data_IF_479583915684
#
_entry.id   IF_479583915684
#
_cell.length_a   1.000
_cell.length_b   1.000
_cell.length_c   1.000
_cell.angle_alpha   90.00
_cell.angle_beta   90.00
_cell.angle_gamma   90.00
#
_symmetry.space_group_name_H-M   'P 1'
#
loop_
_entity.id
_entity.type
_entity.pdbx_description
1 polymer ?
#
# COMPACT_ATOMS: atom_id res chain seq x y z
N UNK A 1 -26.66 3.51 15.97
CA UNK A 1 -26.87 3.05 14.79
C UNK A 1 -25.93 2.54 13.77
N UNK A 2 -25.91 1.45 13.48
CA UNK A 2 -25.11 1.01 11.99
C UNK A 2 -25.63 0.94 11.12
N UNK A 3 -25.04 1.95 10.03
CA UNK A 3 -25.63 1.87 8.82
C UNK A 3 -25.68 0.61 7.71
N UNK A 4 -26.97 0.21 7.63
CA UNK A 4 -27.32 -1.25 6.61
C UNK A 4 -26.84 -0.94 5.55
N UNK A 5 -25.49 -0.75 4.72
CA UNK A 5 -24.97 -0.95 3.74
C UNK A 5 -24.27 -2.11 3.22
N UNK A 6 -23.49 -2.35 2.26
CA UNK A 6 -22.33 -3.28 2.12
C UNK A 6 -21.60 -3.60 3.00
N UNK A 7 -21.20 -2.52 3.71
CA UNK A 7 -20.13 -2.26 5.05
C UNK A 7 -20.43 -2.63 6.43
N UNK A 8 -21.80 -2.82 6.53
CA UNK A 8 -22.09 -3.62 7.60
C UNK A 8 -21.73 -4.71 8.28
N UNK A 9 -21.36 -5.82 7.39
CA UNK A 9 -20.28 -6.96 8.20
C UNK A 9 -19.05 -6.17 8.61
N UNK A 10 -18.46 -5.64 7.92
CA UNK A 10 -16.83 -5.38 8.33
C UNK A 10 -17.01 -4.06 9.56
N UNK A 11 -18.53 -3.47 9.57
CA UNK A 11 -17.80 -2.65 10.84
C UNK A 11 -18.85 -3.10 11.98
N UNK A 12 -19.46 -4.11 11.96
CA UNK A 12 -20.00 -5.05 13.33
C UNK A 12 -18.13 -5.92 13.64
N UNK A 13 -17.67 -6.72 12.98
CA UNK A 13 -16.11 -7.41 13.00
C UNK A 13 -15.35 -6.69 13.76
N UNK A 14 -15.73 -4.78 13.49
CA UNK A 14 -14.81 -3.83 14.09
C UNK A 14 -15.07 -3.69 15.37
N UNK A 15 -16.20 -3.61 15.47
CA UNK A 15 -17.11 -3.29 16.69
C UNK A 15 -16.99 -4.32 17.86
N UNK A 16 -16.88 -5.73 17.52
CA UNK A 16 -16.64 -6.56 18.05
C UNK A 16 -15.12 -6.87 18.42
N UNK A 17 -14.52 -6.82 17.35
CA UNK A 17 -13.09 -6.22 17.98
C UNK A 17 -12.40 -5.28 18.78
N UNK A 18 -13.15 -4.48 18.86
CA UNK A 18 -12.76 -3.69 19.92
C UNK A 18 -13.71 -3.39 21.10
N UNK A 19 -14.80 -4.11 21.07
CA UNK A 19 -15.48 -4.53 22.56
C UNK A 19 -14.53 -5.65 23.31
N UNK A 20 -14.14 -6.50 22.14
CA UNK A 20 -13.40 -7.52 22.81
C UNK A 20 -11.67 -7.03 23.30
N UNK A 21 -11.15 -5.89 22.92
CA UNK A 21 -9.96 -5.56 23.27
C UNK A 21 -9.96 -4.63 24.42
N UNK A 22 -11.45 -3.68 24.35
CA UNK A 22 -11.39 -2.78 25.68
C UNK A 22 -11.97 -4.17 27.31
N UNK A 23 -12.70 -5.50 26.81
CA UNK A 23 -12.57 -6.49 27.86
C UNK A 23 -11.32 -7.23 28.49
N UNK A 24 -11.01 -7.46 27.57
CA UNK A 24 -9.16 -8.01 27.73
C UNK A 24 -8.09 -7.38 27.09
N UNK A 25 -7.64 -6.18 28.12
CA UNK A 25 -6.32 -5.41 27.88
C UNK A 25 -5.41 -6.22 27.90
N UNK A 26 -5.17 -7.36 28.00
CA UNK A 26 -3.76 -8.26 27.33
C UNK A 26 -3.89 -9.17 26.41
N UNK A 27 -5.18 -9.46 25.70
CA UNK A 27 -5.02 -10.26 24.87
C UNK A 27 -6.13 -9.83 23.44
N UNK A 28 -5.94 -9.35 22.87
CA UNK A 28 -6.75 -8.90 22.09
C UNK A 28 -6.73 -9.96 20.79
N UNK A 29 -7.21 -10.97 20.69
CA UNK A 29 -7.45 -12.06 19.31
C UNK A 29 -8.01 -10.99 18.30
N UNK A 30 -7.15 -10.17 17.69
CA UNK A 30 -7.42 -9.39 16.93
C UNK A 30 -8.24 -10.19 15.86
N UNK A 31 -9.54 -10.03 15.23
CA UNK A 31 -10.03 -10.68 13.96
C UNK A 31 -9.00 -10.47 13.08
N UNK A 32 -9.27 -11.58 12.49
CA UNK A 32 -8.09 -12.33 11.19
C UNK A 32 -8.93 -11.17 9.54
N UNK A 33 -10.43 -11.28 9.61
CA UNK A 33 -10.59 -10.78 8.36
C UNK A 33 -9.85 -9.27 8.45
N UNK A 34 -9.74 -8.25 9.71
CA UNK A 34 -9.48 -7.08 9.69
C UNK A 34 -7.81 -6.82 9.88
N UNK A 35 -7.73 -7.92 9.41
CA UNK A 35 -5.79 -8.11 9.94
C UNK A 35 -5.24 -8.21 7.86
N UNK A 36 -4.20 -7.22 7.57
CA UNK A 36 -4.08 -7.62 6.51
C UNK A 36 -2.86 -8.77 6.43
N UNK A 37 -3.11 -9.25 5.82
CA UNK A 37 -2.07 -10.55 4.87
C UNK A 37 -0.81 -9.84 5.00
N UNK A 38 0.50 -10.97 5.72
CA UNK A 38 1.80 -10.74 5.30
C UNK A 38 2.66 -10.17 4.31
N UNK A 39 1.71 -10.79 3.02
CA UNK A 39 1.98 -10.54 2.04
C UNK A 39 1.46 -8.87 1.61
N UNK A 40 0.25 -8.52 2.31
CA UNK A 40 -0.31 -7.27 1.89
C UNK A 40 0.24 -6.18 2.85
N UNK A 41 0.95 -6.85 3.79
CA UNK A 41 1.85 -5.53 4.74
C UNK A 41 2.61 -5.50 4.06
N UNK A 42 3.89 -6.32 3.42
CA UNK A 42 4.65 -5.75 2.75
C UNK A 42 4.49 -4.94 1.53
N UNK A 43 3.59 -5.34 0.41
CA UNK A 43 3.18 -4.81 -0.44
C UNK A 43 2.68 -3.11 0.04
N UNK A 44 1.74 -3.06 1.21
CA UNK A 44 1.72 -2.06 1.79
C UNK A 44 2.89 -0.84 1.87
N UNK A 45 3.49 -1.63 2.69
CA UNK A 45 5.16 -0.92 3.25
C UNK A 45 5.70 -0.63 2.20
N UNK A 46 5.55 -1.36 1.33
CA UNK A 46 7.05 -0.76 -0.20
C UNK A 46 6.05 0.48 -0.73
N UNK A 47 4.56 0.32 -1.39
CA UNK A 47 3.83 1.44 -1.58
C UNK A 47 4.06 2.88 -0.59
N UNK A 48 3.74 2.48 0.54
CA UNK A 48 4.41 3.70 1.37
C UNK A 48 5.60 4.79 1.71
N UNK A 49 6.59 3.57 1.63
CA UNK A 49 7.93 3.69 0.87
C UNK A 49 8.17 4.43 -0.17
N UNK A 50 7.81 4.23 -0.87
CA UNK A 50 7.88 5.01 -2.14
C UNK A 50 6.85 6.11 -2.14
N UNK A 51 6.11 6.50 -1.34
CA UNK A 51 5.37 7.36 -1.59
C UNK A 51 6.21 8.45 -1.00
N UNK A 52 6.62 7.97 -0.13
CA UNK A 52 7.66 9.09 1.34
C UNK A 52 9.17 9.47 0.87
N UNK A 53 9.69 8.69 -0.32
CA UNK A 53 10.56 8.67 -1.53
C UNK A 53 9.98 9.79 -2.50
N UNK A 54 8.64 10.27 -3.35
CA UNK A 54 8.67 10.99 -3.57
C UNK A 54 8.65 12.31 -3.35
N UNK A 55 7.89 12.16 -1.64
CA UNK A 55 7.86 13.87 -1.26
C UNK A 55 8.94 14.07 -0.24
N UNK A 56 9.80 12.90 -0.24
CA UNK A 56 10.98 13.30 0.73
C UNK A 56 12.10 14.40 -0.09
N UNK A 57 12.37 14.56 -1.10
CA UNK A 57 12.86 15.19 -1.92
C UNK A 57 12.78 16.63 -1.97
N UNK A 58 13.41 17.21 -1.38
CA UNK A 58 13.23 18.84 -0.97
C UNK A 58 14.06 20.02 -2.10
N UNK A 59 14.57 19.40 -2.91
CA UNK A 59 14.81 19.50 -4.75
C UNK A 59 14.07 19.63 -6.24
N UNK A 60 12.85 19.06 -5.95
CA UNK A 60 11.54 18.40 -6.89
C UNK A 60 11.56 17.06 -7.02
N UNK A 61 10.46 16.10 -7.21
CA UNK A 61 10.06 14.71 -7.79
C UNK A 61 11.07 14.30 -8.12
N UNK A 62 11.33 12.92 -7.24
CA UNK A 62 12.99 11.90 -7.24
C UNK A 62 12.17 11.39 -8.67
N UNK A 63 13.40 10.87 -9.74
CA UNK A 63 12.71 10.53 -10.83
C UNK A 63 12.55 8.77 -10.39
N UNK A 64 12.10 8.23 -11.58
CA UNK A 64 11.81 7.02 -11.45
C UNK A 64 12.94 6.22 -11.06
N UNK A 65 13.76 5.88 -11.26
CA UNK A 65 15.22 5.74 -11.07
C UNK A 65 15.98 5.64 -9.93
N UNK A 66 15.38 6.98 -9.67
CA UNK A 66 15.99 7.10 -8.20
C UNK A 66 15.58 6.27 -6.66
N UNK A 67 14.10 6.25 -7.42
CA UNK A 67 13.18 5.70 -6.30
C UNK A 67 13.16 4.24 -6.67
N UNK A 68 13.55 3.69 -7.41
CA UNK A 68 13.60 2.47 -7.89
C UNK A 68 15.17 2.06 -6.92
N UNK A 69 16.18 2.90 -7.28
CA UNK A 69 17.60 2.59 -6.56
C UNK A 69 17.44 2.46 -5.25
N UNK A 70 16.79 4.08 -4.80
CA UNK A 70 16.73 3.77 -3.18
C UNK A 70 15.40 2.85 -2.60
N UNK A 71 14.46 2.50 -3.03
CA UNK A 71 13.15 1.51 -2.38
C UNK A 71 13.50 0.35 -2.93
N UNK A 72 12.83 0.30 -4.08
CA UNK A 72 12.71 -1.17 -4.79
C UNK A 72 13.96 -1.95 -5.05
N UNK A 73 15.27 -1.20 -5.43
CA UNK A 73 16.53 -2.08 -5.85
C UNK A 73 17.50 -1.81 -5.24
N UNK A 74 17.06 -1.64 -3.89
CA UNK A 74 18.94 -1.20 -2.87
C UNK A 74 20.01 -1.76 -3.13
N UNK A 75 19.88 -2.76 -3.37
CA UNK A 75 21.74 -4.00 -3.27
C UNK A 75 22.09 -4.24 -4.76
N UNK A 76 20.78 -3.42 -5.71
CA UNK A 76 20.94 -4.02 -6.82
C UNK A 76 21.55 -3.23 -7.96
N UNK A 77 22.59 -3.23 -8.87
CA UNK A 77 23.06 -1.98 -10.04
C UNK A 77 22.15 -2.08 -11.05
N UNK A 78 21.88 -1.07 -11.21
CA UNK A 78 20.75 -0.73 -12.82
C UNK A 78 21.42 -0.50 -13.90
N UNK A 79 21.90 -0.68 -14.09
CA UNK A 79 23.17 -0.50 -15.13
C UNK A 79 22.98 1.00 -15.56
N UNK A 80 23.91 1.22 -16.80
CA UNK A 80 23.88 2.63 -17.58
C UNK A 80 22.40 3.45 -17.74
N UNK A 81 22.77 4.88 -18.00
CA UNK A 81 21.16 5.18 -17.60
C UNK A 81 20.59 4.49 -19.11
N UNK A 82 20.95 4.31 -20.43
CA UNK A 82 20.85 4.09 -21.35
C UNK A 82 19.62 2.76 -21.35
N UNK A 83 20.67 1.76 -20.76
CA UNK A 83 20.34 0.43 -20.29
C UNK A 83 19.07 0.91 -19.30
N UNK A 84 18.88 1.30 -18.53
CA UNK A 84 17.60 1.91 -17.48
C UNK A 84 16.48 1.85 -18.61
N UNK A 85 16.80 2.54 -19.69
CA UNK A 85 15.38 3.62 -20.36
C UNK A 85 14.68 2.30 -20.50
N UNK A 86 15.71 0.93 -20.94
CA UNK A 86 14.88 0.01 -21.96
C UNK A 86 14.35 -1.39 -21.13
N UNK A 87 14.90 -1.51 -19.83
CA UNK A 87 14.82 -2.24 -18.96
C UNK A 87 13.39 -2.83 -18.63
N UNK A 88 13.27 -4.06 -17.95
CA UNK A 88 12.20 -4.70 -17.03
C UNK A 88 11.64 -3.88 -15.73
N UNK A 89 13.06 -4.07 -15.32
CA UNK A 89 13.03 -2.97 -13.75
C UNK A 89 12.39 -1.84 -13.89
N UNK A 90 12.81 -0.35 -14.88
CA UNK A 90 12.41 0.48 -14.65
C UNK A 90 10.34 0.43 -15.10
N UNK A 91 10.31 -0.17 -15.95
CA UNK A 91 8.68 -0.77 -16.65
C UNK A 91 7.65 -1.03 -14.74
N UNK A 92 8.68 -1.99 -13.84
CA UNK A 92 7.89 -2.57 -12.51
C UNK A 92 8.22 -1.66 -11.74
N UNK A 93 8.81 -0.63 -12.02
CA UNK A 93 9.04 0.61 -10.44
C UNK A 93 8.23 1.75 -10.99
N UNK A 94 8.25 1.82 -12.14
CA UNK A 94 6.75 2.69 -12.78
C UNK A 94 5.11 2.19 -12.50
N UNK A 95 5.03 0.72 -12.75
CA UNK A 95 3.68 0.36 -12.04
C UNK A 95 3.89 0.28 -10.85
N UNK A 96 5.05 0.19 -9.82
CA UNK A 96 4.86 0.58 -8.48
C UNK A 96 3.90 2.02 -8.08
N UNK A 97 5.01 2.67 -8.89
CA UNK A 97 4.90 4.13 -8.81
C UNK A 97 3.38 4.78 -8.42
N UNK A 98 2.72 4.38 -9.64
CA UNK A 98 1.47 4.49 -10.76
C UNK A 98 0.61 3.87 -9.16
N UNK A 99 1.02 2.73 -8.89
CA UNK A 99 0.38 2.22 -7.69
C UNK A 99 0.32 2.88 -6.47
N UNK A 100 1.20 3.20 -6.40
CA UNK A 100 1.62 4.51 -5.09
C UNK A 100 0.20 5.35 -5.62
N UNK A 101 0.44 5.92 -6.29
CA UNK A 101 -0.43 7.29 -6.59
C UNK A 101 -1.84 6.79 -6.65
N UNK A 102 -2.45 5.37 -6.99
CA UNK A 102 -3.57 5.52 -7.08
C UNK A 102 -3.96 5.20 -5.62
N UNK A 103 -3.47 4.65 -4.47
CA UNK A 103 -3.75 4.49 -3.46
C UNK A 103 -3.84 5.61 -2.55
N UNK A 104 -3.08 6.74 -2.67
CA UNK A 104 -3.68 8.72 -2.15
C UNK A 104 -4.86 8.59 -2.99
N UNK A 105 -4.75 8.81 -4.27
CA UNK A 105 -6.00 9.08 -5.18
C UNK A 105 -7.40 8.31 -4.91
N UNK A 106 -7.73 7.82 -3.64
CA UNK A 106 -8.63 7.13 -3.16
C UNK A 106 -8.95 6.10 -3.08
N UNK A 107 -7.70 4.91 -3.55
CA UNK A 107 -7.18 3.27 -3.47
C UNK A 107 -7.39 2.85 -1.66
N UNK A 108 -6.99 3.65 -1.21
CA UNK A 108 -7.11 3.55 0.64
C UNK A 108 -8.15 3.36 0.89
N UNK A 109 -9.31 3.91 -0.11
CA UNK A 109 -11.20 3.80 0.55
C UNK A 109 -11.06 1.73 0.10
N UNK A 110 -10.44 0.96 -0.61
CA UNK A 110 -10.58 0.03 -0.76
C UNK A 110 -10.36 -1.24 0.30
N UNK A 111 -9.19 -0.81 1.33
CA UNK A 111 -8.42 -1.04 2.01
C UNK A 111 -9.60 -0.74 3.47
N UNK A 112 -10.38 0.34 3.96
CA UNK A 112 -11.62 0.13 4.74
C UNK A 112 -12.65 -0.72 3.93
N UNK A 113 -12.60 -1.08 3.32
CA UNK A 113 -13.70 -2.52 2.79
C UNK A 113 -12.55 -4.25 2.76
N UNK A 114 -12.00 -4.06 3.78
CA UNK A 114 -10.75 -5.35 3.76
C UNK A 114 -10.13 -5.76 2.10
N UNK A 115 -10.31 -4.86 1.78
CA UNK A 115 -9.64 -5.65 -0.34
C UNK A 115 -8.66 -4.77 -0.58
N UNK A 116 -7.77 -5.08 -1.24
CA UNK A 116 -6.69 -4.48 -2.30
C UNK A 116 -7.37 -3.67 -3.49
N UNK A 117 -7.15 -2.77 -3.50
CA UNK A 117 -7.67 -2.10 -5.30
C UNK A 117 -7.18 -2.66 -6.13
N UNK A 118 -7.80 -2.83 -7.28
CA UNK A 118 -8.08 -2.86 -8.22
C UNK A 118 -6.54 -2.98 -8.86
N UNK A 119 -5.77 -3.50 -9.89
CA UNK A 119 -4.35 -3.02 -10.63
C UNK A 119 -5.00 -2.04 -11.74
N UNK A 120 -5.63 -2.13 -11.81
CA UNK A 120 -6.08 -1.19 -13.00
C UNK A 120 -7.30 -0.44 -12.95
N UNK A 121 -7.78 0.55 -12.46
CA UNK A 121 -9.23 1.37 -12.16
C UNK A 121 -9.47 2.10 -13.38
N UNK A 122 -8.99 1.81 -14.55
CA UNK A 122 -9.69 2.08 -15.92
C UNK A 122 -10.31 0.77 -16.36
N UNK A 123 -11.77 0.91 -16.78
CA UNK A 123 -12.34 -0.32 -17.48
C UNK A 123 -12.01 -0.50 -18.85
#
# INVERSE_FOLDING_TARGET
LVPQDQLVRIRLDAIDAFDWSCRQYRYAKSNDALLPSVYQKRRLTLLLKILDAMHGCENGCATTREIAKKVVYRNTDLGRAIEWKSSSQRRQAQRLINEARIMVDGGYRWLLKGRMPPRNPNP
#
